data_IF_803169920123
#
_entry.id   IF_803169920123
#
_cell.length_a   1.000
_cell.length_b   1.000
_cell.length_c   1.000
_cell.angle_alpha   90.00
_cell.angle_beta   90.00
_cell.angle_gamma   90.00
#
_symmetry.space_group_name_H-M   'P 1'
#
loop_
_entity.id
_entity.type
_entity.pdbx_description
1 polymer ?
#
# COMPACT_ATOMS: atom_id res chain seq x y z
N UNK A 1 -23.53 3.15 -10.18
CA UNK A 1 -23.06 4.35 -9.81
C UNK A 1 -23.85 5.33 -10.44
N UNK A 2 -24.08 4.90 -12.11
CA UNK A 2 -24.92 6.03 -12.48
C UNK A 2 -26.49 6.36 -12.12
N UNK A 3 -27.02 5.30 -11.80
CA UNK A 3 -28.16 5.44 -11.00
C UNK A 3 -28.26 6.59 -10.13
N UNK A 4 -27.53 6.96 -9.25
CA UNK A 4 -27.58 7.21 -7.65
C UNK A 4 -27.13 8.45 -8.49
N UNK A 5 -26.18 9.12 -9.19
CA UNK A 5 -25.93 10.22 -9.92
C UNK A 5 -27.14 11.01 -10.86
N UNK A 6 -28.14 10.14 -11.73
CA UNK A 6 -29.37 9.94 -11.91
C UNK A 6 -30.14 10.16 -10.61
N UNK A 7 -30.29 9.69 -9.84
CA UNK A 7 -31.59 10.24 -8.78
C UNK A 7 -31.25 11.37 -8.05
N UNK A 8 -29.75 11.68 -7.90
CA UNK A 8 -29.02 12.91 -7.28
C UNK A 8 -30.05 14.32 -8.42
N UNK A 9 -29.44 14.30 -9.34
CA UNK A 9 -29.24 15.19 -10.64
C UNK A 9 -31.19 15.53 -10.37
N UNK A 10 -31.41 14.55 -10.56
CA UNK A 10 -33.30 14.27 -10.73
C UNK A 10 -34.01 14.97 -9.39
N UNK A 11 -33.77 14.85 -8.11
CA UNK A 11 -33.56 15.38 -7.13
C UNK A 11 -33.92 16.77 -7.17
N UNK A 12 -32.89 17.44 -7.40
CA UNK A 12 -31.85 18.70 -7.14
C UNK A 12 -33.38 19.49 -8.17
N UNK A 13 -32.99 19.08 -9.21
CA UNK A 13 -34.16 19.36 -10.03
C UNK A 13 -35.46 19.77 -10.11
N UNK A 14 -35.81 18.82 -9.58
CA UNK A 14 -37.48 18.32 -8.50
C UNK A 14 -37.63 19.28 -7.62
N UNK A 15 -36.82 19.65 -6.86
CA UNK A 15 -36.83 20.65 -5.53
C UNK A 15 -36.74 22.10 -5.90
N UNK A 16 -35.28 22.64 -6.81
CA UNK A 16 -35.53 23.60 -7.30
C UNK A 16 -36.76 24.35 -8.41
N UNK A 17 -37.29 22.89 -9.31
CA UNK A 17 -38.66 24.09 -9.78
C UNK A 17 -39.43 23.52 -9.17
N UNK A 18 -40.07 22.71 -8.51
CA UNK A 18 -41.14 22.60 -7.13
C UNK A 18 -42.42 22.41 -8.69
N UNK A 19 -41.87 21.72 -9.07
CA UNK A 19 -42.62 20.89 -10.37
C UNK A 19 -42.05 19.27 -10.60
N UNK A 20 -43.56 18.64 -10.72
CA UNK A 20 -43.12 16.81 -11.50
C UNK A 20 -42.70 16.99 -12.44
N UNK A 21 -42.34 18.14 -13.18
CA UNK A 21 -41.93 17.42 -14.91
C UNK A 21 -40.38 18.26 -14.89
N UNK A 22 -39.76 17.32 -15.74
CA UNK A 22 -37.65 17.21 -15.60
C UNK A 22 -37.96 17.41 -17.25
N UNK A 23 -36.57 18.51 -17.87
CA UNK A 23 -36.40 18.46 -19.49
C UNK A 23 -35.31 17.59 -19.30
N UNK A 24 -35.82 16.66 -19.95
CA UNK A 24 -34.44 15.53 -20.35
C UNK A 24 -32.68 16.05 -20.97
N UNK A 25 -33.18 17.09 -21.25
CA UNK A 25 -31.79 17.97 -21.74
C UNK A 25 -30.66 18.94 -20.95
N UNK A 26 -32.22 19.26 -19.36
CA UNK A 26 -31.32 20.25 -18.13
C UNK A 26 -30.66 18.21 -17.58
N UNK A 27 -31.47 18.02 -17.71
CA UNK A 27 -31.26 16.48 -16.35
C UNK A 27 -29.73 15.71 -17.60
N UNK A 28 -29.63 16.15 -18.77
CA UNK A 28 -28.41 15.57 -19.10
C UNK A 28 -27.27 15.98 -18.79
N UNK A 29 -27.74 17.79 -18.93
CA UNK A 29 -26.44 18.65 -18.67
C UNK A 29 -25.81 18.51 -17.17
N UNK A 30 -26.61 18.80 -16.22
CA UNK A 30 -26.78 18.72 -14.66
C UNK A 30 -26.10 17.21 -14.50
N UNK A 31 -26.07 15.99 -15.07
CA UNK A 31 -25.71 15.08 -14.87
C UNK A 31 -24.54 15.04 -15.55
N UNK A 32 -23.91 15.39 -16.49
CA UNK A 32 -22.59 15.91 -16.94
C UNK A 32 -21.80 16.68 -16.73
N UNK A 33 -22.08 17.73 -16.09
CA UNK A 33 -21.61 18.82 -16.06
C UNK A 33 -21.09 18.58 -14.55
N UNK A 34 -21.53 16.86 -14.05
CA UNK A 34 -21.70 16.82 -12.23
C UNK A 34 -20.18 16.59 -12.19
N UNK A 35 -19.37 17.46 -11.57
CA UNK A 35 -17.69 17.71 -11.07
C UNK A 35 -17.96 16.08 -10.69
N UNK A 36 -18.76 15.33 -9.37
CA UNK A 36 -18.15 14.19 -9.50
C UNK A 36 -17.62 12.99 -10.62
N UNK A 37 -19.31 12.79 -11.47
CA UNK A 37 -18.30 12.37 -12.79
C UNK A 37 -17.37 13.04 -13.48
N UNK A 38 -16.99 14.21 -13.09
CA UNK A 38 -15.13 14.77 -13.91
C UNK A 38 -14.29 14.52 -13.58
N UNK A 39 -14.45 14.17 -12.01
CA UNK A 39 -13.34 13.28 -11.41
C UNK A 39 -13.00 12.13 -11.36
N UNK A 40 -14.53 11.17 -11.38
CA UNK A 40 -14.16 9.95 -11.56
C UNK A 40 -13.96 9.31 -12.82
N UNK A 41 -14.38 9.56 -13.86
CA UNK A 41 -14.21 9.30 -15.35
C UNK A 41 -12.75 9.27 -16.11
N UNK A 42 -11.61 9.40 -15.09
CA UNK A 42 -10.15 9.40 -15.79
C UNK A 42 -9.97 8.10 -15.61
N UNK A 43 -11.06 7.40 -14.54
CA UNK A 43 -10.17 6.41 -13.74
C UNK A 43 -11.02 5.08 -14.85
N UNK A 44 -12.60 5.04 -15.29
CA UNK A 44 -13.25 4.28 -15.66
C UNK A 44 -13.78 4.32 -17.45
N UNK A 45 -13.19 5.15 -18.14
CA UNK A 45 -13.20 5.22 -19.11
C UNK A 45 -14.82 5.32 -20.53
N UNK A 46 -15.54 5.45 -19.36
CA UNK A 46 -17.12 5.49 -20.12
C UNK A 46 -17.82 6.62 -19.53
N UNK A 47 -18.68 7.39 -20.22
CA UNK A 47 -18.89 8.13 -21.23
C UNK A 47 -19.74 9.37 -21.38
N UNK A 48 -20.28 9.95 -21.45
CA UNK A 48 -21.14 11.21 -21.49
C UNK A 48 -22.10 10.22 -21.62
N UNK A 49 -23.35 10.31 -20.57
CA UNK A 49 -24.65 9.44 -20.18
C UNK A 49 -25.07 10.41 -21.58
N UNK A 50 -26.18 9.29 -22.05
CA UNK A 50 -26.85 9.59 -23.28
C UNK A 50 -28.47 10.08 -22.44
N UNK A 51 -29.07 10.30 -23.06
CA UNK A 51 -30.82 11.17 -22.73
C UNK A 51 -31.40 9.19 -23.02
N UNK A 52 -30.90 8.44 -23.55
CA UNK A 52 -31.45 7.12 -23.83
C UNK A 52 -31.28 5.87 -22.25
N UNK A 53 -30.03 6.28 -22.17
CA UNK A 53 -29.40 5.64 -20.34
C UNK A 53 -30.09 6.43 -19.55
N UNK A 54 -29.96 7.89 -19.34
CA UNK A 54 -30.77 8.56 -18.35
C UNK A 54 -32.61 8.00 -18.41
N UNK A 55 -33.45 7.74 -19.56
CA UNK A 55 -34.75 7.25 -19.78
C UNK A 55 -34.49 5.69 -18.97
N UNK A 56 -33.76 5.07 -19.72
CA UNK A 56 -33.49 3.58 -19.15
C UNK A 56 -33.80 3.91 -17.96
N UNK A 57 -32.22 4.01 -17.35
CA UNK A 57 -32.45 4.46 -15.32
C UNK A 57 -33.88 4.91 -14.81
N UNK A 58 -34.38 6.07 -14.95
CA UNK A 58 -35.89 6.59 -14.88
C UNK A 58 -36.54 5.45 -14.56
N UNK A 59 -36.79 4.13 -15.81
CA UNK A 59 -38.07 3.79 -16.39
C UNK A 59 -37.63 2.74 -15.18
N UNK A 60 -36.63 2.12 -14.79
CA UNK A 60 -36.50 1.15 -14.27
C UNK A 60 -36.46 1.63 -12.59
N UNK A 61 -35.71 2.97 -12.37
CA UNK A 61 -36.36 3.60 -10.29
C UNK A 61 -37.87 3.35 -10.50
N UNK A 62 -38.39 4.33 -11.91
CA UNK A 62 -39.79 5.19 -10.94
C UNK A 62 -40.53 3.57 -12.43
N UNK A 63 -41.19 2.80 -12.48
CA UNK A 63 -41.94 1.92 -12.96
C UNK A 63 -43.45 2.38 -13.27
N UNK A 64 -44.15 3.10 -14.17
CA UNK A 64 -44.97 3.23 -14.50
C UNK A 64 -45.72 4.61 -13.68
N UNK A 65 -44.68 4.75 -13.19
CA UNK A 65 -44.98 6.39 -12.71
C UNK A 65 -44.46 7.70 -13.33
N UNK A 66 -43.95 7.07 -14.78
CA UNK A 66 -43.42 8.45 -15.45
C UNK A 66 -44.17 8.35 -16.79
N UNK A 67 -44.13 9.55 -17.08
CA UNK A 67 -44.86 9.39 -18.74
C UNK A 67 -44.23 10.75 -19.58
N UNK A 68 -43.61 10.88 -20.90
CA UNK A 68 -42.67 11.38 -21.75
C UNK A 68 -43.42 11.84 -22.56
N UNK A 69 -43.54 13.23 -22.16
CA UNK A 69 -44.23 14.40 -23.56
C UNK A 69 -43.11 15.25 -23.85
N UNK A 70 -43.22 15.73 -25.34
CA UNK A 70 -42.52 17.32 -26.00
C UNK A 70 -40.80 16.71 -24.98
N UNK A 71 -40.39 15.59 -25.03
CA UNK A 71 -38.80 15.90 -24.24
C UNK A 71 -38.96 15.86 -22.61
N UNK A 72 -39.64 15.81 -22.42
CA UNK A 72 -39.71 15.80 -20.65
C UNK A 72 -40.51 15.14 -20.08
N UNK A 73 -39.66 14.49 -19.22
CA UNK A 73 -40.77 13.53 -18.17
C UNK A 73 -41.58 14.04 -16.98
N UNK A 74 -42.79 13.63 -17.02
CA UNK A 74 -43.85 14.19 -16.20
C UNK A 74 -43.68 12.75 -14.84
N UNK A 75 -43.77 13.10 -13.66
CA UNK A 75 -43.52 12.25 -12.28
C UNK A 75 -44.71 11.98 -11.78
N UNK A 76 -45.99 10.64 -11.69
CA UNK A 76 -47.16 10.98 -10.96
C UNK A 76 -46.94 10.23 -9.66
N UNK A 77 -47.56 11.07 -8.99
CA UNK A 77 -47.73 10.71 -7.35
C UNK A 77 -45.69 10.26 -7.00
N UNK A 78 -44.94 11.22 -7.18
CA UNK A 78 -43.69 11.28 -6.83
C UNK A 78 -43.75 12.25 -5.98
N UNK A 79 -43.35 11.28 -4.26
CA UNK A 79 -42.79 12.22 -3.09
C UNK A 79 -41.20 12.46 -2.94
N UNK A 80 -40.98 14.10 -2.66
CA UNK A 80 -39.75 14.02 -2.50
C UNK A 80 -39.08 13.25 -1.06
N UNK A 81 -39.95 12.89 -0.57
CA UNK A 81 -39.24 12.06 0.93
C UNK A 81 -39.09 10.72 0.48
N UNK A 82 -40.05 10.06 -0.02
CA UNK A 82 -39.70 8.92 -1.18
C UNK A 82 -38.28 9.13 -1.54
N UNK A 83 -38.17 9.49 -2.58
CA UNK A 83 -37.28 10.20 -3.78
C UNK A 83 -35.59 10.64 -2.54
N UNK A 84 -35.90 10.74 -2.14
CA UNK A 84 -34.53 11.29 -0.44
C UNK A 84 -34.06 10.22 0.35
N UNK A 85 -35.03 9.01 0.85
CA UNK A 85 -34.69 7.46 1.47
C UNK A 85 -34.27 6.66 0.16
N UNK A 86 -34.84 6.96 -1.05
CA UNK A 86 -33.85 5.67 -2.29
C UNK A 86 -32.69 6.18 -2.31
N UNK A 87 -32.38 7.73 -2.56
CA UNK A 87 -31.07 8.29 -2.29
C UNK A 87 -29.74 7.95 -1.67
N UNK A 88 -30.52 7.59 -0.06
CA UNK A 88 -29.85 7.67 1.09
C UNK A 88 -29.42 5.76 1.39
N UNK A 89 -30.69 5.18 1.00
CA UNK A 89 -30.27 3.64 0.93
C UNK A 89 -29.38 2.85 -0.27
N UNK A 90 -29.32 3.53 -1.79
CA UNK A 90 -28.69 3.44 -2.88
C UNK A 90 -26.77 4.02 -2.29
N UNK A 91 -26.75 4.92 -1.65
CA UNK A 91 -25.94 5.57 -0.93
C UNK A 91 -25.33 4.18 -0.06
N UNK A 92 -26.00 4.18 0.86
CA UNK A 92 -25.39 3.22 2.07
C UNK A 92 -25.02 1.75 1.26
N UNK A 93 -26.03 1.57 0.32
CA UNK A 93 -25.91 -0.14 -0.07
C UNK A 93 -24.38 0.14 -1.02
N UNK A 94 -24.24 1.39 -1.84
CA UNK A 94 -23.08 1.37 -2.49
C UNK A 94 -21.78 1.78 -2.05
N UNK A 95 -21.78 2.24 -0.92
CA UNK A 95 -20.73 2.60 0.16
C UNK A 95 -20.26 1.54 0.73
N UNK A 96 -20.96 0.27 1.08
CA UNK A 96 -21.04 -1.16 1.87
C UNK A 96 -19.94 -1.70 0.55
N UNK A 97 -20.98 -2.31 -0.35
CA UNK A 97 -20.18 -2.86 -1.71
C UNK A 97 -18.83 -1.91 -1.98
N UNK A 98 -18.50 -1.04 -2.07
CA UNK A 98 -17.31 -0.54 -2.74
C UNK A 98 -16.16 -0.38 -1.33
N UNK A 99 -16.66 -0.23 -0.26
CA UNK A 99 -15.66 -0.81 1.02
C UNK A 99 -15.08 -2.32 1.07
N UNK A 100 -16.65 -3.18 0.63
CA UNK A 100 -15.92 -4.39 0.82
C UNK A 100 -14.98 -4.86 -0.87
N UNK A 101 -15.28 -4.06 -1.52
CA UNK A 101 -14.40 -4.27 -2.81
C UNK A 101 -13.54 -4.02 -2.08
N UNK A 102 -12.81 -3.39 -1.71
CA UNK A 102 -11.25 -1.97 -1.58
C UNK A 102 -10.67 -3.25 -0.23
N UNK A 103 -11.66 -3.72 0.83
CA UNK A 103 -10.94 -4.92 1.53
C UNK A 103 -10.66 -5.99 0.46
N UNK A 104 -11.33 -6.09 0.09
CA UNK A 104 -11.23 -7.17 -1.25
C UNK A 104 -9.85 -7.16 -1.84
N UNK A 105 -9.70 -6.23 -2.32
CA UNK A 105 -8.34 -5.48 -3.09
C UNK A 105 -6.95 -5.59 -2.36
N UNK A 106 -7.47 -5.21 -0.73
CA UNK A 106 -6.47 -4.94 0.52
C UNK A 106 -5.67 -6.70 0.67
N UNK A 107 -6.79 -7.31 0.91
CA UNK A 107 -6.15 -8.96 1.03
C UNK A 107 -5.77 -9.80 0.08
N UNK A 108 -6.11 -9.13 -1.24
CA UNK A 108 -5.15 -9.77 -2.64
C UNK A 108 -3.96 -9.02 -2.77
N UNK A 109 -3.65 -8.15 -2.39
CA UNK A 109 -2.20 -7.10 -2.62
C UNK A 109 -1.27 -7.76 -1.29
N UNK A 110 -1.81 -7.60 -0.20
CA UNK A 110 -0.92 -7.96 1.21
C UNK A 110 0.26 -9.16 0.47
N UNK A 111 -0.37 -10.58 0.31
CA UNK A 111 0.32 -11.51 -0.26
C UNK A 111 1.96 -11.23 -1.38
N UNK A 112 0.95 -10.09 -2.09
CA UNK A 112 1.83 -9.86 -3.41
C UNK A 112 2.51 -8.61 -2.82
N UNK A 113 2.61 -7.94 -2.33
CA UNK A 113 3.70 -6.68 -1.42
C UNK A 113 4.65 -7.54 -0.48
N UNK A 114 4.34 -8.82 0.07
CA UNK A 114 5.15 -9.70 0.71
C UNK A 114 5.82 -10.54 0.18
N UNK A 115 5.67 -11.37 -1.29
CA UNK A 115 6.35 -12.61 -2.28
C UNK A 115 7.49 -11.21 -3.07
N UNK A 116 6.88 -9.94 -3.30
CA UNK A 116 7.68 -9.14 -4.29
C UNK A 116 8.69 -8.88 -3.86
N UNK A 117 8.18 -7.74 -2.57
CA UNK A 117 9.76 -7.29 -2.15
C UNK A 117 10.21 -7.77 -1.32
N UNK A 118 10.05 -8.93 -0.69
CA UNK A 118 10.54 -9.62 -0.16
C UNK A 118 11.71 -10.89 -0.56
N UNK A 119 11.48 -10.93 -1.60
CA UNK A 119 12.02 -11.72 -2.55
C UNK A 119 13.35 -11.25 -3.02
N UNK A 120 13.39 -9.39 -3.70
CA UNK A 120 14.52 -9.33 -4.14
C UNK A 120 15.37 -8.33 -3.41
N UNK A 121 15.07 -7.78 -2.39
CA UNK A 121 16.14 -6.99 -1.37
C UNK A 121 16.00 -7.74 -0.66
N UNK A 122 15.10 -8.81 -0.12
CA UNK A 122 16.35 -10.39 0.56
C UNK A 122 16.81 -10.87 -0.13
N UNK A 123 17.29 -11.21 -1.22
CA UNK A 123 18.27 -11.40 -2.03
C UNK A 123 19.27 -10.58 -2.00
N UNK A 124 18.96 -9.38 -1.95
CA UNK A 124 20.33 -8.27 -2.30
C UNK A 124 20.71 -8.41 -0.71
N UNK A 125 19.95 -8.48 0.09
CA UNK A 125 20.95 -8.35 1.71
C UNK A 125 21.64 -9.33 2.14
N UNK A 126 20.58 -10.88 1.90
CA UNK A 126 21.41 -11.67 1.19
C UNK A 126 22.63 -11.74 0.83
N UNK A 127 22.85 -11.59 0.07
CA UNK A 127 24.34 -11.15 -1.34
C UNK A 127 24.81 -10.44 -0.22
N UNK A 128 24.59 -9.11 -0.35
CA UNK A 128 25.26 -8.19 0.65
C UNK A 128 26.40 -9.13 2.03
N UNK A 129 25.33 -9.45 2.82
CA UNK A 129 25.34 -10.30 3.99
C UNK A 129 26.61 -11.14 3.65
N UNK A 130 26.49 -12.38 2.53
CA UNK A 130 27.35 -12.79 1.69
C UNK A 130 29.22 -12.59 1.55
N UNK A 131 28.88 -11.42 0.62
CA UNK A 131 30.27 -11.00 0.10
C UNK A 131 30.77 -10.10 1.77
N UNK A 132 30.01 -9.64 2.32
CA UNK A 132 30.55 -8.66 3.81
C UNK A 132 31.40 -9.59 4.81
N UNK A 133 30.88 -10.87 4.87
CA UNK A 133 31.30 -11.78 5.75
C UNK A 133 32.60 -12.95 4.94
N UNK A 134 31.92 -12.96 3.75
CA UNK A 134 33.78 -13.20 2.84
C UNK A 134 34.48 -12.08 3.07
N UNK A 135 34.83 -11.14 2.44
CA UNK A 135 35.54 -10.15 2.66
C UNK A 135 36.42 -10.23 4.26
N UNK A 136 34.95 -9.97 5.11
CA UNK A 136 35.42 -9.92 6.79
C UNK A 136 36.49 -11.38 7.11
N UNK A 137 36.26 -12.29 6.55
CA UNK A 137 36.90 -13.76 6.74
C UNK A 137 38.11 -14.16 6.11
N UNK A 138 38.39 -13.20 4.98
CA UNK A 138 39.47 -12.97 3.99
C UNK A 138 40.60 -12.39 4.68
N UNK A 139 40.59 -11.81 6.00
CA UNK A 139 41.32 -10.87 6.86
C UNK A 139 41.85 -12.25 7.79
N UNK A 140 43.17 -12.10 8.17
CA UNK A 140 44.40 -13.46 8.73
C UNK A 140 43.83 -13.46 10.16
N UNK A 141 42.42 -12.98 10.62
CA UNK A 141 42.31 -12.87 12.04
C UNK A 141 40.76 -13.13 12.36
N UNK A 142 40.28 -13.58 10.88
CA UNK A 142 38.78 -13.97 11.11
C UNK A 142 38.38 -15.59 11.90
N UNK A 143 39.60 -16.63 12.17
CA UNK A 143 39.65 -17.38 13.20
C UNK A 143 38.80 -17.25 14.24
N UNK A 144 39.27 -15.89 15.21
CA UNK A 144 38.97 -15.65 16.50
C UNK A 144 37.24 -15.54 16.43
N UNK A 145 36.71 -15.62 15.27
CA UNK A 145 35.29 -15.16 15.47
C UNK A 145 34.36 -16.66 15.05
N UNK A 146 35.01 -17.71 14.89
CA UNK A 146 34.37 -18.91 14.47
C UNK A 146 33.63 -19.55 15.57
N UNK A 147 33.98 -19.49 17.01
CA UNK A 147 33.75 -20.65 18.28
C UNK A 147 32.37 -19.10 18.63
N UNK A 148 31.71 -19.89 19.15
CA UNK A 148 30.68 -19.74 19.98
C UNK A 148 31.15 -19.09 21.54
N UNK A 149 31.26 -18.28 21.94
CA UNK A 149 31.89 -18.27 23.55
C UNK A 149 30.69 -17.70 24.24
N UNK A 150 30.19 -18.70 24.91
CA UNK A 150 29.29 -18.45 26.05
C UNK A 150 30.28 -17.69 27.42
N UNK A 151 29.94 -16.20 27.96
CA UNK A 151 31.05 -15.40 28.67
C UNK A 151 29.89 -14.93 29.56
N UNK A 152 29.83 -15.13 31.27
CA UNK A 152 28.57 -13.95 31.95
C UNK A 152 28.96 -12.51 31.53
N UNK A 153 29.96 -12.46 30.59
CA UNK A 153 29.92 -10.80 30.45
C UNK A 153 29.43 -10.31 29.29
N UNK A 154 28.83 -11.44 28.28
CA UNK A 154 28.45 -11.13 27.15
C UNK A 154 26.64 -11.20 26.88
N UNK A 155 26.41 -10.80 27.00
CA UNK A 155 24.70 -10.61 27.01
C UNK A 155 23.99 -11.10 25.66
N UNK A 156 24.75 -11.36 24.11
CA UNK A 156 24.10 -11.67 23.24
C UNK A 156 25.56 -12.29 22.55
N UNK A 157 25.82 -13.69 22.46
CA UNK A 157 26.52 -13.79 21.86
C UNK A 157 26.43 -14.32 20.42
N UNK A 158 26.86 -13.91 19.43
CA UNK A 158 26.99 -14.30 18.06
C UNK A 158 28.58 -14.39 17.40
N UNK A 159 28.47 -15.48 16.81
CA UNK A 159 29.48 -15.76 16.10
C UNK A 159 29.35 -15.47 13.77
N UNK A 160 30.30 -16.25 13.51
CA UNK A 160 30.44 -15.57 12.03
C UNK A 160 29.18 -16.40 11.69
N UNK A 161 28.45 -17.75 11.97
CA UNK A 161 27.92 -18.86 11.45
C UNK A 161 26.79 -18.12 11.74
N UNK A 162 26.42 -17.48 13.04
CA UNK A 162 25.04 -17.01 13.72
C UNK A 162 24.58 -16.28 13.02
N UNK A 163 25.66 -15.15 12.08
CA UNK A 163 25.15 -14.35 11.09
C UNK A 163 25.05 -14.90 9.87
N UNK A 164 25.70 -15.80 9.38
CA UNK A 164 24.97 -16.46 8.16
C UNK A 164 23.91 -17.36 7.73
N UNK A 165 23.18 -17.32 8.99
CA UNK A 165 22.04 -18.04 8.84
C UNK A 165 20.71 -16.80 9.15
N UNK A 166 21.30 -15.75 9.40
CA UNK A 166 20.11 -14.98 9.39
C UNK A 166 19.61 -13.95 8.28
N UNK A 167 18.61 -13.47 8.03
CA UNK A 167 18.73 -12.75 6.98
C UNK A 167 18.14 -11.18 7.73
N UNK A 168 19.50 -9.92 7.19
CA UNK A 168 19.50 -9.15 7.62
C UNK A 168 18.17 -8.15 7.36
N UNK A 169 17.41 -7.08 7.87
CA UNK A 169 16.44 -6.40 7.50
C UNK A 169 17.00 -5.23 7.05
N UNK A 170 18.38 -4.76 7.40
CA UNK A 170 18.97 -3.78 6.47
C UNK A 170 20.51 -3.73 6.79
N UNK A 171 21.62 -3.35 5.98
CA UNK A 171 23.00 -3.22 6.15
C UNK A 171 23.01 -2.52 7.18
N UNK A 172 22.86 -1.50 7.81
CA UNK A 172 22.63 -1.16 9.31
C UNK A 172 22.54 -2.06 10.46
N UNK A 173 21.76 -3.21 10.10
CA UNK A 173 21.34 -4.47 11.03
C UNK A 173 22.73 -5.64 10.97
N UNK A 174 23.12 -5.48 10.42
CA UNK A 174 24.83 -6.13 9.49
C UNK A 174 25.74 -5.68 10.09
N UNK A 175 25.76 -4.53 10.07
CA UNK A 175 26.87 -3.64 10.75
C UNK A 175 27.04 -3.87 12.08
N UNK A 176 25.98 -3.91 12.66
CA UNK A 176 25.48 -4.04 13.83
C UNK A 176 26.10 -5.33 14.94
N UNK A 177 25.48 -6.37 13.87
CA UNK A 177 26.09 -7.73 13.89
C UNK A 177 27.41 -7.93 14.25
N UNK A 178 27.67 -7.56 13.03
CA UNK A 178 29.74 -7.74 12.77
C UNK A 178 30.35 -6.64 14.00
N UNK A 179 30.05 -5.71 14.18
CA UNK A 179 30.44 -4.86 15.59
C UNK A 179 30.37 -5.72 16.69
N UNK A 180 28.78 -5.84 17.47
CA UNK A 180 28.71 -6.88 18.00
C UNK A 180 30.03 -7.94 18.27
N UNK A 181 29.93 -9.20 17.06
CA UNK A 181 30.64 -9.82 17.22
C UNK A 181 32.09 -9.15 17.95
N UNK A 182 32.89 -8.46 16.97
CA UNK A 182 34.31 -7.85 17.51
C UNK A 182 34.06 -7.31 18.93
N UNK A 183 32.63 -6.58 18.93
CA UNK A 183 32.77 -6.00 20.87
C UNK A 183 33.30 -7.31 21.47
N UNK A 184 32.16 -8.62 21.25
CA UNK A 184 32.27 -9.53 22.41
C UNK A 184 33.68 -9.91 22.60
N UNK A 185 34.15 -10.22 21.61
CA UNK A 185 35.86 -10.44 20.83
C UNK A 185 36.72 -9.87 21.78
N UNK A 186 36.65 -8.54 21.51
CA UNK A 186 37.44 -7.70 22.62
C UNK A 186 37.09 -7.47 24.25
N UNK A 187 36.26 -7.96 24.33
CA UNK A 187 35.36 -8.09 26.03
C UNK A 187 36.10 -9.28 26.04
N UNK A 188 35.95 -10.54 25.61
CA UNK A 188 36.76 -11.60 26.15
C UNK A 188 37.86 -11.96 26.30
N UNK A 189 38.99 -11.42 25.49
CA UNK A 189 40.34 -11.46 25.97
C UNK A 189 41.01 -10.39 26.39
N UNK A 190 41.82 -10.65 27.33
CA UNK A 190 42.46 -9.44 28.38
C UNK A 190 43.40 -8.53 27.10
N UNK A 191 43.24 -7.12 27.96
CA UNK A 191 44.08 -6.15 26.86
C UNK A 191 45.26 -6.09 26.77
N UNK A 192 45.46 -6.21 25.56
CA UNK A 192 47.29 -6.31 25.33
C UNK A 192 47.48 -7.70 24.92
N UNK A 193 46.29 -8.50 24.69
CA UNK A 193 46.62 -10.21 24.33
C UNK A 193 46.97 -9.87 22.81
N UNK A 194 47.34 -11.14 22.36
CA UNK A 194 47.40 -11.30 20.65
C UNK A 194 46.12 -11.39 20.20
N UNK A 195 44.28 -11.93 20.85
CA UNK A 195 43.15 -12.28 20.64
C UNK A 195 42.51 -10.55 20.72
N UNK A 196 43.06 -9.62 21.64
CA UNK A 196 42.45 -8.23 22.02
C UNK A 196 43.02 -7.34 20.43
N UNK A 197 44.47 -7.93 20.45
CA UNK A 197 45.07 -6.70 19.14
C UNK A 197 44.55 -7.11 17.85
N UNK A 198 44.47 -8.62 17.67
CA UNK A 198 43.65 -9.02 16.65
C UNK A 198 42.18 -8.35 16.32
N UNK A 199 41.48 -8.24 17.28
CA UNK A 199 39.85 -8.25 17.62
C UNK A 199 40.07 -6.10 17.11
N UNK A 200 40.87 -6.07 17.67
CA UNK A 200 41.14 -4.34 17.47
C UNK A 200 41.98 -3.92 16.13
N UNK A 201 42.21 -4.95 15.42
CA UNK A 201 42.66 -4.53 13.79
C UNK A 201 41.36 -5.29 12.73
N UNK A 202 40.97 -5.79 13.29
CA UNK A 202 39.44 -6.05 12.77
C UNK A 202 38.24 -4.91 12.26
N UNK A 203 38.52 -4.29 13.57
CA UNK A 203 37.75 -3.07 13.99
C UNK A 203 37.79 -1.77 12.81
N UNK A 204 39.11 -1.75 12.41
CA UNK A 204 39.77 -1.13 10.99
C UNK A 204 39.24 -1.41 10.04
N UNK A 205 39.45 -2.85 9.87
CA UNK A 205 38.98 -3.62 8.40
C UNK A 205 37.23 -3.96 8.52
N UNK A 206 36.76 -3.85 9.26
CA UNK A 206 35.04 -3.88 9.37
C UNK A 206 34.65 -2.50 8.79
N UNK A 207 35.27 -1.72 9.05
CA UNK A 207 34.50 0.12 8.58
C UNK A 207 35.35 0.32 7.31
N UNK A 208 36.33 -0.34 6.85
CA UNK A 208 36.76 -0.26 5.59
C UNK A 208 35.88 -0.92 4.95
N UNK A 209 35.57 -2.26 4.96
CA UNK A 209 34.48 -3.10 4.60
C UNK A 209 33.40 -2.41 4.25
N UNK A 210 32.50 -1.88 5.63
CA UNK A 210 31.30 -1.33 5.34
C UNK A 210 31.04 0.08 4.20
N UNK A 211 32.34 0.66 4.90
CA UNK A 211 32.71 1.68 3.70
C UNK A 211 32.43 1.79 2.09
N UNK A 212 33.37 0.37 1.68
CA UNK A 212 32.87 0.00 0.62
C UNK A 212 31.66 -0.42 0.58
N UNK A 213 30.98 -1.27 0.64
CA UNK A 213 29.51 -1.39 0.28
C UNK A 213 28.64 -0.58 0.48
N UNK A 214 28.68 0.46 1.56
CA UNK A 214 28.40 1.90 1.51
C UNK A 214 28.29 2.41 0.10
N UNK A 215 29.06 2.54 -0.52
CA UNK A 215 29.54 3.01 -1.98
C UNK A 215 29.15 2.37 -3.15
N UNK A 216 28.87 1.11 -3.47
CA UNK A 216 28.68 0.00 -3.78
C UNK A 216 26.82 0.60 -4.33
N UNK A 217 26.44 0.56 -2.82
CA UNK A 217 24.99 0.39 -2.84
C UNK A 217 23.99 2.01 -3.11
N UNK A 218 25.06 3.27 -2.54
CA UNK A 218 24.48 4.31 -3.29
C UNK A 218 25.09 4.69 -4.43
#
# INVERSE_FOLDING_TARGET
MDEIIVLQALYALLLQNKSSRVSLVRLQTEINENHLLSRLVPSTGNQVLSVHDILETIKRLFPKQTSLTEGQITFYNLQLAELREMLFEMYHASRKRLQNEIHALETRIDPLLEHKATSQRTRLLELCRDTLLNKFQDHGHAAIYEELVENSAIKQPLNLDGIRTQTPTSILELQAWLQLCVANTTLLHRTGSPGWKAARASQKELEETIAFVRSVLE
#
